data_IF_010908512946
#
_entry.id   IF_010908512946
#
_cell.length_a   1.000
_cell.length_b   1.000
_cell.length_c   1.000
_cell.angle_alpha   90.00
_cell.angle_beta   90.00
_cell.angle_gamma   90.00
#
_symmetry.space_group_name_H-M   'P 1'
#
loop_
_entity.id
_entity.type
_entity.pdbx_description
1 polymer ?
#
# COMPACT_ATOMS: atom_id res chain seq x y z
N UNK A 1 -24.19 -14.47 3.09
CA UNK A 1 -22.57 -14.51 2.84
C UNK A 1 -21.73 -13.94 4.14
N UNK A 2 -20.54 -14.45 3.80
CA UNK A 2 -19.92 -14.35 5.03
C UNK A 2 -19.02 -12.82 4.07
N UNK A 3 -19.10 -11.88 5.21
CA UNK A 3 -18.13 -11.12 4.60
C UNK A 3 -16.85 -11.10 5.46
N UNK A 4 -16.00 -11.81 4.90
CA UNK A 4 -14.69 -12.10 5.32
C UNK A 4 -13.72 -10.75 5.13
N UNK A 5 -13.04 -10.28 6.10
CA UNK A 5 -12.25 -9.27 6.07
C UNK A 5 -10.91 -10.12 5.63
N UNK A 6 -10.57 -9.14 4.76
CA UNK A 6 -8.91 -9.68 4.20
C UNK A 6 -7.73 -8.61 4.42
N UNK A 7 -7.15 -9.01 5.09
CA UNK A 7 -5.87 -8.38 5.66
C UNK A 7 -4.91 -8.61 4.47
N UNK A 8 -4.49 -7.31 4.17
CA UNK A 8 -3.17 -7.69 3.24
C UNK A 8 -1.79 -6.95 3.98
N UNK A 9 -0.78 -8.07 3.53
CA UNK A 9 0.55 -7.75 4.22
C UNK A 9 1.14 -7.05 3.26
N UNK A 10 1.85 -5.41 3.15
CA UNK A 10 2.42 -4.99 1.89
C UNK A 10 3.97 -4.96 2.70
N UNK A 11 4.73 -6.08 3.09
CA UNK A 11 6.04 -6.05 3.89
C UNK A 11 7.44 -6.47 3.14
N UNK A 12 8.21 -5.65 3.26
CA UNK A 12 9.84 -5.39 2.75
C UNK A 12 9.83 -5.28 1.21
N UNK A 13 8.61 -4.85 0.55
CA UNK A 13 8.62 -4.40 -0.70
C UNK A 13 9.39 -3.52 -1.46
N UNK A 14 10.05 -3.07 -2.41
CA UNK A 14 10.34 -2.37 -3.16
C UNK A 14 9.36 -1.98 -4.74
N UNK A 15 8.78 -1.00 -4.37
CA UNK A 15 7.81 -0.52 -5.59
C UNK A 15 8.30 0.58 -6.82
N UNK A 16 8.67 -0.19 -8.03
CA UNK A 16 9.77 0.23 -9.54
C UNK A 16 8.78 0.83 -9.68
N UNK A 17 7.67 0.17 -10.42
CA UNK A 17 6.37 0.14 -11.10
C UNK A 17 5.01 0.55 -10.77
N UNK A 18 4.25 1.31 -11.23
CA UNK A 18 2.79 1.34 -10.74
C UNK A 18 2.07 0.54 -10.25
N UNK A 19 1.67 0.11 -8.82
CA UNK A 19 1.05 -1.11 -8.42
C UNK A 19 -0.07 -0.53 -7.48
N UNK A 20 -1.12 -1.45 -7.59
CA UNK A 20 -1.96 -1.25 -6.89
C UNK A 20 -2.06 -2.22 -5.77
N UNK A 21 -2.79 -2.40 -4.37
CA UNK A 21 -3.20 -3.31 -3.81
C UNK A 21 -4.48 -3.02 -3.27
N UNK A 22 -5.40 -3.98 -2.93
CA UNK A 22 -6.56 -4.21 -2.47
C UNK A 22 -6.77 -4.86 -1.75
N UNK A 23 -7.53 -4.57 -0.29
CA UNK A 23 -7.87 -5.54 0.29
C UNK A 23 -8.81 -4.55 1.26
N UNK A 24 -9.31 -5.56 2.35
CA UNK A 24 -10.12 -4.67 3.44
C UNK A 24 -9.30 -4.29 4.66
N UNK A 25 -8.18 -4.96 4.77
CA UNK A 25 -7.21 -4.17 5.48
C UNK A 25 -6.08 -4.49 5.19
N UNK A 26 -5.33 -3.41 5.03
CA UNK A 26 -3.67 -3.30 4.32
C UNK A 26 -2.70 -2.56 5.66
N UNK A 27 -1.85 -3.34 5.89
CA UNK A 27 -0.66 -3.33 6.84
C UNK A 27 0.77 -3.27 5.92
N UNK A 28 1.25 -2.31 5.88
CA UNK A 28 2.68 -2.27 5.01
C UNK A 28 3.68 -1.47 5.98
N UNK A 29 4.44 -2.27 5.88
CA UNK A 29 5.65 -1.85 6.66
C UNK A 29 6.76 -2.36 5.68
N UNK A 30 8.17 -1.64 5.65
CA UNK A 30 9.39 -1.33 5.22
C UNK A 30 9.45 -1.87 3.57
N UNK A 31 8.58 -0.34 3.57
CA UNK A 31 8.05 -0.53 1.83
C UNK A 31 8.86 0.86 1.42
N UNK A 32 9.32 0.66 -0.11
CA UNK A 32 10.18 1.89 -0.83
C UNK A 32 9.69 2.12 -2.04
N UNK A 33 9.45 3.32 -2.26
CA UNK A 33 8.48 3.44 -3.60
C UNK A 33 9.38 4.50 -4.58
N UNK A 34 9.93 3.67 -5.80
CA UNK A 34 10.44 4.83 -6.54
C UNK A 34 11.07 4.31 -7.90
N UNK A 35 11.92 5.08 -8.26
CA UNK A 35 11.40 5.22 -9.93
C UNK A 35 10.06 5.84 -10.78
N UNK A 36 9.84 7.09 -10.20
CA UNK A 36 8.86 7.21 -10.35
C UNK A 36 7.03 6.59 -10.91
N UNK A 37 7.33 6.06 -9.81
CA UNK A 37 6.31 4.65 -9.47
C UNK A 37 5.30 5.64 -8.81
N UNK A 38 4.09 4.61 -8.60
CA UNK A 38 2.72 5.36 -7.82
C UNK A 38 2.00 3.60 -7.01
N UNK A 39 2.49 3.82 -6.21
CA UNK A 39 1.95 2.48 -5.39
C UNK A 39 0.15 3.49 -4.55
N UNK A 40 -0.70 2.28 -5.18
CA UNK A 40 -1.74 2.73 -4.57
C UNK A 40 -2.80 1.43 -3.79
N UNK A 41 -3.19 2.17 -2.55
CA UNK A 41 -3.65 1.27 -1.84
C UNK A 41 -5.46 1.34 -1.91
N UNK A 42 -6.05 0.45 -2.73
CA UNK A 42 -7.75 1.02 -2.66
C UNK A 42 -8.71 0.08 -1.76
N UNK A 43 -9.55 0.78 -1.74
CA UNK A 43 -10.82 -0.68 -1.32
C UNK A 43 -11.00 -0.95 0.14
N UNK A 44 -10.00 -0.20 0.87
CA UNK A 44 -9.66 -0.59 2.00
C UNK A 44 -10.45 0.11 2.90
N UNK A 45 -10.81 -0.47 4.43
CA UNK A 45 -11.77 0.11 5.25
C UNK A 45 -10.62 0.76 6.66
N UNK A 46 -9.42 0.13 6.59
CA UNK A 46 -8.39 0.61 6.90
C UNK A 46 -6.78 0.67 6.66
N UNK A 47 -5.82 1.71 6.48
CA UNK A 47 -4.70 1.00 6.10
C UNK A 47 -3.38 1.50 7.30
N UNK A 48 -2.78 0.75 7.95
CA UNK A 48 -1.55 1.07 8.72
C UNK A 48 -0.18 0.89 7.89
N UNK A 49 0.34 2.11 8.26
CA UNK A 49 1.71 2.15 7.45
C UNK A 49 2.53 2.93 9.04
N UNK A 50 3.91 1.90 8.79
CA UNK A 50 4.35 1.42 9.72
C UNK A 50 5.70 1.55 9.08
N UNK A 51 6.84 1.99 9.87
CA UNK A 51 8.43 2.56 9.29
C UNK A 51 9.07 1.20 9.87
N UNK A 52 9.67 1.30 8.70
CA UNK A 52 10.14 2.34 7.56
C UNK A 52 9.43 2.29 6.22
N UNK A 53 8.83 3.21 6.28
CA UNK A 53 8.35 3.27 4.73
C UNK A 53 8.59 4.72 4.06
N UNK A 54 8.98 4.36 2.66
CA UNK A 54 9.86 5.45 1.97
C UNK A 54 9.04 6.19 0.53
N UNK A 55 9.17 7.04 0.30
CA UNK A 55 8.36 7.04 -1.10
C UNK A 55 9.14 8.51 -1.42
N UNK A 56 10.40 7.52 -2.73
CA UNK A 56 11.33 9.07 -2.92
C UNK A 56 10.54 9.89 -4.00
N UNK A 57 11.57 10.74 -4.39
CA UNK A 57 11.40 12.24 -4.85
C UNK A 57 10.59 11.47 -6.30
N UNK A 58 9.47 11.87 -6.99
CA UNK A 58 9.33 12.13 -7.73
C UNK A 58 8.24 10.65 -8.01
N UNK A 59 8.04 9.66 -7.03
CA UNK A 59 7.42 8.71 -7.09
C UNK A 59 6.15 8.97 -6.20
N UNK A 60 4.94 8.69 -5.76
CA UNK A 60 4.31 8.58 -5.08
C UNK A 60 2.77 7.17 -4.49
N UNK A 61 2.29 7.76 -3.18
CA UNK A 61 1.40 7.19 -2.85
C UNK A 61 0.06 7.65 -2.53
N UNK A 62 -0.85 6.75 -3.28
CA UNK A 62 -2.18 7.29 -2.95
C UNK A 62 -3.00 6.36 -2.26
N UNK A 63 -3.83 6.45 -1.55
CA UNK A 63 -4.47 5.99 -0.62
C UNK A 63 -6.37 6.13 -0.66
N UNK A 64 -6.71 5.24 -0.79
CA UNK A 64 -8.51 4.89 -1.05
C UNK A 64 -8.87 4.31 -0.34
N UNK A 65 -9.89 5.37 0.90
CA UNK A 65 -10.48 4.40 1.50
C UNK A 65 -11.90 4.12 0.97
N UNK A 66 -12.75 2.95 1.20
CA UNK A 66 -13.93 2.54 1.13
C UNK A 66 -14.85 3.19 2.02
#
# INVERSE_FOLDING_TARGET
AQNASTTVYFNDKTVTTNTVVSGSEISATNVTVKNNAKLTFTNAKSIIITQPFTVELTSSLELSLQ
#
